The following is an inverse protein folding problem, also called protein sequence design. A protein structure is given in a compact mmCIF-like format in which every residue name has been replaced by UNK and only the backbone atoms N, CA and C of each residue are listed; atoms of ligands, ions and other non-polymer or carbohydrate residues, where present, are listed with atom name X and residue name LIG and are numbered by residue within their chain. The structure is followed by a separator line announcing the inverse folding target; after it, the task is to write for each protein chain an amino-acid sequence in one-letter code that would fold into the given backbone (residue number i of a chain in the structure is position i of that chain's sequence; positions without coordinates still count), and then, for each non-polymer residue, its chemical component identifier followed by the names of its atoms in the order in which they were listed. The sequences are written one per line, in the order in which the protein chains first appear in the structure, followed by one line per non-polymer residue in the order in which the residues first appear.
data_IF_113820019091
#
_entry.id   IF_113820019091
#
_cell.length_a   1.000
_cell.length_b   1.000
_cell.length_c   1.000
_cell.angle_alpha   90.00
_cell.angle_beta   90.00
_cell.angle_gamma   90.00
#
_symmetry.space_group_name_H-M   'P 1'
#
loop_
_entity.id
_entity.type
_entity.pdbx_description
1 polymer ?
#
# COMPACT_ATOMS: atom_id res chain seq x y z
N UNK A 1 -10.25 13.69 -3.98
CA UNK A 1 -10.60 13.41 -2.90
C UNK A 1 -9.38 13.41 -2.62
N UNK A 2 -9.64 14.05 -0.66
CA UNK A 2 -8.54 15.45 -0.17
C UNK A 2 -7.51 14.81 0.56
N UNK A 3 -6.06 14.83 0.03
CA UNK A 3 -5.07 14.95 0.73
C UNK A 3 -5.10 15.01 2.69
N UNK A 4 -5.84 15.73 2.77
CA UNK A 4 -5.84 15.54 4.09
C UNK A 4 -6.40 14.45 5.22
N UNK A 5 -7.33 13.85 4.34
CA UNK A 5 -7.74 12.01 5.27
C UNK A 5 -6.36 11.26 4.85
N UNK A 6 -6.03 11.08 3.99
CA UNK A 6 -4.58 10.42 3.69
C UNK A 6 -3.04 10.90 5.12
N UNK A 7 -3.06 12.50 4.68
CA UNK A 7 -2.00 13.17 5.48
C UNK A 7 -2.53 12.82 7.34
N UNK A 8 -4.27 12.19 7.49
CA UNK A 8 -4.48 12.13 9.19
C UNK A 8 -4.37 11.03 9.13
N UNK A 9 -4.23 10.15 7.93
CA UNK A 9 -3.71 8.76 8.30
C UNK A 9 -2.29 8.72 8.64
N UNK A 10 -1.37 9.14 7.85
CA UNK A 10 -0.36 8.90 7.98
C UNK A 10 0.32 9.41 9.11
N UNK A 11 0.17 10.34 9.60
CA UNK A 11 -0.25 11.61 10.78
C UNK A 11 -0.16 10.21 12.41
N UNK A 12 -1.19 9.57 12.02
CA UNK A 12 -1.82 8.86 13.08
C UNK A 12 -1.24 7.49 13.19
N UNK A 13 -0.31 7.16 11.94
CA UNK A 13 0.79 6.06 12.07
C UNK A 13 2.09 6.52 12.87
N UNK A 14 2.75 7.75 12.24
CA UNK A 14 4.05 8.11 12.97
C UNK A 14 4.07 8.21 14.83
N UNK A 15 2.69 9.05 15.33
CA UNK A 15 2.17 9.06 16.61
C UNK A 15 2.42 7.23 17.15
N UNK A 16 1.87 6.09 16.79
CA UNK A 16 1.87 5.13 17.52
C UNK A 16 2.69 4.17 18.16
N UNK A 17 3.87 5.04 18.16
CA UNK A 17 5.38 4.18 18.68
C UNK A 17 5.68 4.81 20.40
N UNK A 18 4.84 5.91 20.28
CA UNK A 18 5.37 7.10 21.32
C UNK A 18 4.53 6.13 22.57
N UNK A 19 4.22 5.97 23.54
CA UNK A 19 3.67 5.44 25.06
C UNK A 19 2.51 6.52 25.14
N UNK A 20 1.31 6.00 25.28
CA UNK A 20 0.30 7.05 25.63
C UNK A 20 0.36 7.90 26.84
N UNK A 21 0.75 8.83 27.11
CA UNK A 21 0.41 10.06 27.90
C UNK A 21 0.62 11.53 27.38
N UNK A 22 0.28 11.82 27.25
CA UNK A 22 -0.25 13.48 27.27
C UNK A 22 -1.46 13.70 26.05
N UNK A 23 -2.46 14.38 26.25
CA UNK A 23 -3.43 15.07 24.92
C UNK A 23 -2.55 16.07 24.46
N UNK A 24 -1.94 15.16 22.91
CA UNK A 24 -1.06 15.84 22.58
C UNK A 24 -2.48 16.96 21.39
N UNK A 25 -2.45 18.08 22.01
CA UNK A 25 -3.26 19.12 20.66
C UNK A 25 -2.61 18.54 19.33
N UNK A 26 -3.77 18.40 18.34
CA UNK A 26 -3.77 17.79 17.35
C UNK A 26 -3.41 19.26 16.81
N UNK A 27 -1.83 19.29 16.39
CA UNK A 27 -1.68 20.58 15.42
C UNK A 27 -1.94 19.87 13.90
N UNK A 28 -2.56 20.63 13.48
CA UNK A 28 -3.05 19.74 12.12
C UNK A 28 -1.45 19.93 11.36
N UNK A 29 -1.00 19.80 10.14
CA UNK A 29 0.29 19.98 9.42
C UNK A 29 -0.50 21.65 8.97
N UNK A 30 1.09 22.38 9.14
CA UNK A 30 0.56 23.98 8.73
C UNK A 30 1.06 23.82 7.06
N UNK A 31 -0.15 23.10 6.63
CA UNK A 31 0.39 23.45 4.94
C UNK A 31 0.19 24.51 4.67
N UNK A 32 0.99 25.21 4.51
CA UNK A 32 0.83 26.68 3.72
C UNK A 32 -0.01 26.89 3.06
N UNK A 33 -0.99 27.13 3.12
CA UNK A 33 -2.49 27.60 1.98
C UNK A 33 -1.83 28.19 0.81
N UNK A 34 -0.65 29.22 0.91
CA UNK A 34 -0.34 30.28 0.30
C UNK A 34 0.53 29.48 -0.71
N UNK A 35 1.06 28.25 -1.10
CA UNK A 35 1.35 27.96 -2.43
C UNK A 35 0.76 27.45 -3.47
N UNK A 36 0.98 27.91 -4.65
CA UNK A 36 0.45 27.85 -5.58
C UNK A 36 0.41 26.33 -6.34
N UNK A 37 1.25 25.60 -5.56
CA UNK A 37 0.92 23.91 -6.31
C UNK A 37 -0.24 23.29 -6.39
N UNK A 38 -0.95 22.38 -7.41
CA UNK A 38 -1.90 21.62 -7.81
C UNK A 38 -1.99 20.77 -6.69
N UNK A 39 -3.04 20.33 -6.79
CA UNK A 39 -3.46 19.62 -5.60
C UNK A 39 -2.54 17.65 -5.80
N UNK A 40 -2.31 17.32 -7.18
CA UNK A 40 -1.96 16.33 -7.93
C UNK A 40 -0.20 16.41 -7.57
N UNK A 41 0.51 17.83 -7.71
CA UNK A 41 1.90 18.18 -7.19
C UNK A 41 1.66 18.09 -5.70
N UNK A 42 1.02 18.78 -4.87
CA UNK A 42 1.26 18.32 -3.53
C UNK A 42 1.28 16.88 -3.16
N UNK A 43 -0.04 15.65 -3.61
CA UNK A 43 0.34 14.80 -3.71
C UNK A 43 1.31 13.98 -3.72
N UNK A 44 1.95 14.31 -4.47
CA UNK A 44 3.27 13.87 -5.36
C UNK A 44 4.67 14.02 -4.78
N UNK A 45 4.48 15.26 -4.24
CA UNK A 45 5.32 15.81 -3.61
C UNK A 45 5.80 15.14 -1.98
N UNK A 46 4.55 14.76 -1.39
CA UNK A 46 4.25 13.86 -0.60
C UNK A 46 5.05 12.53 -0.18
N UNK A 47 4.36 12.10 -1.23
CA UNK A 47 5.03 10.52 -1.63
C UNK A 47 6.51 10.42 -1.81
N UNK A 48 7.13 11.30 -2.15
CA UNK A 48 8.71 11.22 -2.96
C UNK A 48 9.33 11.42 -1.55
N UNK A 49 8.85 12.46 -0.60
CA UNK A 49 9.10 13.13 0.74
C UNK A 49 9.48 11.46 1.95
N UNK A 50 8.26 10.31 1.81
CA UNK A 50 8.19 9.24 2.40
C UNK A 50 8.82 8.54 1.68
N UNK A 51 9.27 8.52 0.44
CA UNK A 51 10.43 7.11 -0.61
C UNK A 51 11.68 8.07 -0.10
N UNK A 52 11.97 9.42 0.00
CA UNK A 52 13.46 10.19 0.30
C UNK A 52 13.71 9.14 1.44
N UNK A 53 13.51 8.25 2.69
CA UNK A 53 14.09 7.83 3.32
C UNK A 53 14.73 6.56 3.52
N UNK A 54 13.96 6.06 2.14
CA UNK A 54 14.62 4.03 1.76
C UNK A 54 16.04 4.16 1.04
N UNK A 55 16.54 3.25 1.38
CA UNK A 55 17.84 3.27 1.26
C UNK A 55 18.12 2.97 0.00
N UNK A 56 18.81 4.31 -0.15
CA UNK A 56 19.53 4.48 -1.36
C UNK A 56 20.37 3.50 -2.22
N UNK A 57 21.94 2.66 -1.27
CA UNK A 57 22.42 1.81 -1.04
C UNK A 57 21.48 0.98 -2.50
N UNK A 58 20.56 0.65 -1.86
CA UNK A 58 20.06 -0.67 -2.49
C UNK A 58 19.58 -0.04 -3.45
N UNK A 59 18.49 1.47 -3.49
CA UNK A 59 17.81 1.50 -4.28
C UNK A 59 19.03 1.41 -6.04
N UNK A 60 19.87 1.52 -5.68
CA UNK A 60 21.49 1.85 -6.66
C UNK A 60 21.93 0.43 -7.36
N UNK A 61 20.92 -0.97 -6.73
CA UNK A 61 21.52 -2.00 -7.15
C UNK A 61 21.66 -2.08 -8.45
N UNK A 62 22.18 -2.87 -9.47
CA UNK A 62 21.83 -3.01 -10.76
C UNK A 62 20.75 -4.23 -11.31
N UNK A 63 21.14 -5.27 -10.00
CA UNK A 63 19.95 -6.32 -10.02
C UNK A 63 18.65 -5.73 -8.98
N UNK A 64 17.95 -4.16 -9.20
CA UNK A 64 17.42 -4.32 -8.09
C UNK A 64 16.20 -4.99 -8.02
N UNK A 65 15.71 -6.12 -7.23
CA UNK A 65 14.53 -6.46 -7.26
C UNK A 65 13.65 -6.37 -5.49
N UNK A 66 13.02 -5.81 -5.95
CA UNK A 66 11.86 -5.62 -4.41
C UNK A 66 10.65 -6.63 -4.38
N UNK A 67 10.34 -7.55 -2.88
CA UNK A 67 9.32 -8.12 -2.70
C UNK A 67 8.72 -7.30 -1.52
N UNK A 68 7.08 -6.77 -1.62
CA UNK A 68 6.34 -6.18 -0.80
C UNK A 68 5.14 -6.93 -0.42
N UNK A 69 4.85 -6.86 0.42
CA UNK A 69 3.46 -7.38 1.17
C UNK A 69 3.39 -5.94 2.13
N UNK A 70 2.00 -5.75 2.11
CA UNK A 70 0.92 -4.24 3.03
C UNK A 70 -0.17 -5.12 3.27
N UNK A 71 -0.73 -4.51 4.22
CA UNK A 71 -2.00 -5.07 4.96
C UNK A 71 -2.37 -3.33 5.25
N UNK A 72 -3.61 -2.71 4.68
CA UNK A 72 -4.14 -2.12 5.43
C UNK A 72 -5.67 -2.35 6.90
N UNK A 73 -5.74 -2.22 7.96
CA UNK A 73 -6.54 -2.85 8.26
C UNK A 73 -7.03 -1.37 9.43
N UNK A 74 -7.86 -0.79 9.85
CA UNK A 74 -9.11 0.60 10.36
C UNK A 74 -9.74 0.01 11.31
N UNK A 75 -9.49 -0.34 12.43
CA UNK A 75 -10.51 -0.62 13.60
C UNK A 75 -11.28 1.27 13.99
N UNK A 76 -12.18 2.03 13.34
CA UNK A 76 -12.83 2.87 14.59
C UNK A 76 -14.10 3.02 13.02
N UNK A 77 -14.89 2.43 13.79
CA UNK A 77 -16.69 2.86 13.07
C UNK A 77 -17.18 2.24 11.85
N UNK A 78 -16.27 2.00 10.66
CA UNK A 78 -16.29 1.88 9.35
C UNK A 78 -14.45 0.65 9.00
N UNK A 79 -14.88 -0.74 9.29
CA UNK A 79 -13.70 -1.61 8.84
C UNK A 79 -13.46 -1.09 7.73
N UNK A 80 -12.13 -1.27 7.55
CA UNK A 80 -11.80 -0.52 6.37
C UNK A 80 -10.54 -1.54 6.17
N UNK A 81 -10.40 -2.43 4.95
CA UNK A 81 -9.46 -3.16 4.58
C UNK A 81 -8.89 -3.00 3.14
N UNK A 82 -7.08 -3.60 3.29
CA UNK A 82 -6.70 -3.64 1.60
C UNK A 82 -5.47 -4.31 2.00
N UNK A 83 -5.16 -5.02 1.09
CA UNK A 83 -3.80 -5.97 1.09
C UNK A 83 -3.81 -6.15 -0.30
N UNK A 84 -2.07 -6.16 -0.72
CA UNK A 84 -1.26 -5.63 -1.53
C UNK A 84 -0.02 -6.76 -1.47
N UNK A 85 0.64 -7.40 -2.30
CA UNK A 85 1.47 -8.15 -2.83
C UNK A 85 2.22 -7.53 -3.95
N UNK A 86 3.38 -7.04 -4.11
CA UNK A 86 3.86 -7.03 -5.53
C UNK A 86 4.96 -7.17 -5.37
N UNK A 87 5.74 -7.48 -6.89
CA UNK A 87 7.36 -7.85 -7.05
C UNK A 87 7.64 -6.35 -8.10
N UNK A 88 8.81 -5.78 -7.76
CA UNK A 88 9.21 -4.77 -8.65
C UNK A 88 10.91 -5.34 -9.21
N UNK A 89 10.95 -5.06 -10.43
CA UNK A 89 11.92 -5.48 -11.00
C UNK A 89 12.23 -4.84 -12.61
N UNK A 90 13.95 -4.64 -12.82
CA UNK A 90 13.95 -4.20 -13.86
C UNK A 90 12.96 -4.75 -15.37
N UNK A 91 12.46 -3.61 -16.45
CA UNK A 91 11.59 -4.40 -17.08
C UNK A 91 13.13 -4.62 -18.61
N UNK A 92 12.62 -5.61 -19.05
CA UNK A 92 13.52 -5.98 -20.36
C UNK A 92 12.76 -5.09 -21.09
N UNK A 93 11.86 -4.38 -21.50
CA UNK A 93 11.44 -3.21 -22.55
C UNK A 93 11.79 -2.17 -22.20
N UNK A 94 11.49 -1.07 -23.17
CA UNK A 94 11.74 0.22 -23.28
C UNK A 94 11.02 1.65 -22.40
N UNK A 95 9.83 0.70 -21.40
CA UNK A 95 8.83 1.30 -20.95
C UNK A 95 9.07 0.72 -19.63
N UNK A 96 8.69 1.50 -18.60
CA UNK A 96 7.97 0.93 -17.10
C UNK A 96 6.69 0.27 -17.48
N UNK A 97 6.10 -0.39 -16.27
CA UNK A 97 4.54 -0.37 -16.52
C UNK A 97 4.05 -1.31 -14.99
N UNK A 98 2.87 -1.09 -15.16
CA UNK A 98 2.01 -1.56 -13.82
C UNK A 98 1.25 -2.85 -14.09
N UNK A 99 1.85 -3.99 -14.01
CA UNK A 99 1.26 -5.34 -14.35
C UNK A 99 0.49 -5.49 -13.08
N UNK A 100 -0.92 -6.10 -14.06
CA UNK A 100 -1.90 -6.82 -12.92
C UNK A 100 -1.82 -8.51 -12.59
N UNK A 101 -1.39 -9.01 -12.26
CA UNK A 101 -1.46 -10.72 -12.28
C UNK A 101 -2.33 -11.22 -11.66
N UNK A 102 -3.43 -10.26 -11.31
CA UNK A 102 -4.65 -10.74 -10.08
C UNK A 102 -5.83 -10.87 -10.84
N UNK A 103 -7.27 -11.28 -10.65
CA UNK A 103 -7.81 -11.11 -10.99
C UNK A 103 -8.72 -9.89 -10.43
N UNK A 104 -9.81 -9.67 -11.52
CA UNK A 104 -10.94 -8.43 -10.79
C UNK A 104 -11.85 -8.82 -9.86
N UNK A 105 -11.76 -9.59 -9.11
CA UNK A 105 -12.53 -10.49 -7.95
C UNK A 105 -12.23 -10.11 -7.04
N UNK A 106 -10.49 -10.81 -7.03
CA UNK A 106 -9.23 -10.28 -6.22
C UNK A 106 -8.76 -9.09 -5.93
N UNK A 107 -8.57 -7.88 -6.96
CA UNK A 107 -8.47 -6.58 -7.21
C UNK A 107 -9.72 -5.99 -7.73
N UNK A 108 -10.84 -5.45 -7.14
CA UNK A 108 -11.60 -4.83 -8.31
C UNK A 108 -11.20 -3.44 -8.84
N UNK A 109 -11.52 -2.76 -10.10
CA UNK A 109 -10.90 -2.08 -10.82
C UNK A 109 -10.80 -0.12 -9.71
N UNK A 110 -11.70 0.01 -8.76
CA UNK A 110 -11.35 0.87 -7.89
C UNK A 110 -10.49 0.88 -7.32
N UNK A 111 -9.96 0.04 -6.62
CA UNK A 111 -9.10 -0.36 -5.30
C UNK A 111 -7.85 -0.33 -6.12
N UNK A 112 -7.92 -1.06 -7.53
CA UNK A 112 -6.67 -1.30 -8.74
C UNK A 112 -6.19 0.26 -8.99
N UNK A 113 -7.21 1.07 -9.26
CA UNK A 113 -7.09 2.09 -9.57
C UNK A 113 -5.90 2.95 -8.55
N UNK A 114 -5.81 2.74 -7.11
CA UNK A 114 -5.04 3.26 -5.89
C UNK A 114 -4.15 2.41 -6.05
N UNK A 115 -3.76 1.41 -6.24
CA UNK A 115 -2.64 0.83 -6.51
C UNK A 115 -1.97 1.48 -7.81
N UNK A 116 -2.66 1.25 -8.45
CA UNK A 116 -1.61 2.19 -9.71
C UNK A 116 -1.40 3.10 -9.47
N UNK A 117 -2.01 3.72 -8.71
CA UNK A 117 -1.23 5.27 -8.67
C UNK A 117 -0.26 5.46 -7.64
N UNK A 118 0.14 4.67 -6.72
CA UNK A 118 1.03 4.64 -5.36
C UNK A 118 2.34 4.13 -6.45
N UNK A 119 1.81 3.13 -7.23
CA UNK A 119 2.72 2.38 -7.66
C UNK A 119 3.32 3.24 -8.77
N UNK A 120 2.88 3.90 -9.57
CA UNK A 120 3.17 5.21 -10.83
C UNK A 120 3.73 5.92 -10.08
N UNK A 121 3.34 6.54 -8.48
CA UNK A 121 4.44 7.48 -8.26
C UNK A 121 5.89 6.99 -7.12
N UNK A 122 5.92 5.50 -7.46
CA UNK A 122 7.25 4.55 -6.42
C UNK A 122 7.99 4.35 -8.03
N UNK A 123 7.66 4.00 -8.97
CA UNK A 123 8.12 4.13 -10.37
C UNK A 123 8.67 5.27 -10.69
N UNK A 124 8.15 6.37 -10.87
CA UNK A 124 8.65 7.44 -11.08
C UNK A 124 9.74 8.04 -10.14
N UNK A 125 9.71 7.72 -8.69
CA UNK A 125 10.72 8.29 -7.77
C UNK A 125 11.74 7.42 -8.08
N UNK A 126 11.83 6.16 -8.40
CA UNK A 126 13.15 5.40 -8.59
C UNK A 126 13.77 5.68 -9.81
N UNK A 127 13.10 5.96 -10.72
CA UNK A 127 13.51 6.41 -11.99
C UNK A 127 14.04 7.54 -11.98
N UNK A 128 13.28 8.52 -10.92
CA UNK A 128 14.50 10.26 -11.19
C UNK A 128 15.93 9.51 -9.90
N UNK A 129 15.90 8.65 -9.11
CA UNK A 129 17.03 8.57 -8.39
C UNK A 129 18.01 7.58 -9.01
N UNK A 130 17.46 7.42 -10.33
CA UNK A 130 18.81 6.28 -11.02
C UNK A 130 19.20 7.04 -12.18
N UNK A 131 20.31 7.57 -12.53
CA UNK A 131 20.67 7.93 -13.91
C UNK A 131 20.94 7.02 -15.17
N UNK A 132 20.78 5.69 -14.44
CA UNK A 132 20.94 5.12 -15.33
C UNK A 132 19.79 4.38 -16.67
N UNK A 133 18.86 5.33 -16.12
CA UNK A 133 17.37 5.15 -17.54
C UNK A 133 17.11 3.99 -16.89
N UNK A 134 17.76 2.81 -15.95
CA UNK A 134 16.19 1.44 -16.20
C UNK A 134 15.31 1.76 -16.24
N UNK A 135 14.56 0.82 -16.82
CA UNK A 135 12.70 0.92 -16.64
C UNK A 135 12.55 0.21 -15.96
N UNK A 136 11.45 -0.23 -15.18
CA UNK A 136 11.31 -1.13 -14.37
C UNK A 136 9.50 -1.66 -14.15
N UNK A 137 9.30 -2.84 -13.94
CA UNK A 137 8.20 -3.13 -13.89
C UNK A 137 7.66 -3.15 -12.75
N UNK A 138 6.27 -2.77 -12.23
CA UNK A 138 5.43 -3.32 -10.52
C UNK A 138 4.55 -4.00 -10.83
N UNK A 139 4.65 -5.52 -10.54
CA UNK A 139 3.75 -6.11 -11.11
C UNK A 139 3.00 -6.71 -9.57
N UNK A 140 1.67 -6.60 -9.61
CA UNK A 140 1.01 -6.95 -8.16
C UNK A 140 0.75 -8.42 -8.25
N UNK A 141 1.26 -9.21 -7.32
CA UNK A 141 0.97 -10.73 -8.21
C UNK A 141 0.06 -10.88 -6.55
N UNK A 142 -0.25 -10.55 -5.64
CA UNK A 142 -1.17 -11.02 -4.72
C UNK A 142 -2.33 -10.21 -4.51
N UNK A 143 -3.34 -9.87 -4.00
CA UNK A 143 -4.22 -9.29 -3.56
C UNK A 143 -5.61 -10.07 -2.80
N UNK A 144 -6.07 -9.10 -1.69
CA UNK A 144 -7.30 -10.16 -0.92
C UNK A 144 -8.54 -8.66 -1.54
N UNK A 145 -9.28 -9.07 -1.01
CA UNK A 145 -10.86 -8.33 -1.48
C UNK A 145 -11.94 -8.73 -0.21
N UNK A 146 -12.39 -7.94 0.61
CA UNK A 146 -13.18 -7.75 1.70
C UNK A 146 -14.72 -6.86 0.91
N UNK A 147 -15.66 -7.54 0.34
CA UNK A 147 -16.73 -6.05 -0.37
C UNK A 147 -17.00 -5.52 0.50
N UNK A 148 -17.34 -5.50 1.78
CA UNK A 148 -18.04 -4.53 2.66
C UNK A 148 -16.89 -4.05 2.99
N UNK A 149 -16.00 -3.67 3.51
CA UNK A 149 -14.70 -3.55 4.40
C UNK A 149 -14.03 -2.62 3.43
N UNK A 150 -13.47 -3.36 1.93
CA UNK A 150 -12.90 -2.70 1.03
C UNK A 150 -12.86 -1.35 0.77
N UNK A 151 -12.00 -0.28 0.97
CA UNK A 151 -11.68 0.83 0.32
C UNK A 151 -10.77 1.63 -0.65
N UNK A 152 -10.95 2.01 -1.82
CA UNK A 152 -9.98 2.98 -2.33
C UNK A 152 -8.79 3.29 -1.34
N UNK A 153 -8.71 4.16 -0.25
CA UNK A 153 -7.91 4.33 0.15
C UNK A 153 -6.52 3.27 1.28
N UNK A 154 -7.61 2.35 1.50
CA UNK A 154 -7.07 1.45 2.08
C UNK A 154 -6.11 0.78 1.32
N UNK A 155 -6.13 0.63 -0.06
CA UNK A 155 -5.13 0.32 -1.19
C UNK A 155 -4.06 0.79 -0.92
N UNK A 156 -4.62 2.43 -1.25
CA UNK A 156 -3.34 3.23 -1.71
C UNK A 156 -2.47 2.99 0.15
N UNK A 157 -2.78 3.09 0.97
CA UNK A 157 -2.06 2.27 2.23
C UNK A 157 -1.25 1.62 2.24
N UNK A 158 -2.22 0.34 2.05
CA UNK A 158 -1.80 -0.44 1.72
C UNK A 158 -0.31 -0.90 0.70
N UNK A 159 -0.38 -0.76 0.15
CA UNK A 159 0.39 -0.65 -1.43
C UNK A 159 1.55 0.00 -0.77
N UNK A 160 1.51 1.29 0.04
CA UNK A 160 2.53 2.42 0.39
C UNK A 160 3.08 1.29 1.30
N UNK A 161 2.56 0.36 2.21
CA UNK A 161 2.80 -0.14 3.45
C UNK A 161 3.70 -1.44 2.64
N UNK A 162 3.10 -1.77 1.78
CA UNK A 162 4.29 -3.01 0.80
C UNK A 162 5.46 -2.35 0.02
N UNK A 163 5.49 -1.00 0.23
CA UNK A 163 6.67 -0.60 -0.37
C UNK A 163 7.81 -0.57 0.71
N UNK A 164 7.30 0.28 1.52
CA UNK A 164 8.12 0.18 2.92
C UNK A 164 8.76 -1.38 3.48
N UNK A 165 7.57 -2.10 3.46
CA UNK A 165 8.18 -3.24 3.82
C UNK A 165 9.25 -4.13 2.97
N UNK A 166 9.34 -3.47 2.05
CA UNK A 166 10.32 -4.02 0.35
C UNK A 166 11.60 -4.01 1.08
N UNK A 167 11.92 -2.86 1.62
CA UNK A 167 12.90 -2.34 2.43
C UNK A 167 13.05 -2.61 3.59
N UNK A 168 12.21 -2.73 4.47
CA UNK A 168 12.74 -3.09 5.99
C UNK A 168 11.66 -3.91 6.44
N UNK A 169 11.86 -5.21 6.32
CA UNK A 169 11.38 -6.72 6.94
C UNK A 169 10.62 -6.40 7.89
N UNK A 170 11.56 -5.80 9.05
CA UNK A 170 11.23 -5.73 10.19
C UNK A 170 10.34 -5.15 10.39
N UNK A 171 9.14 -4.22 9.46
CA UNK A 171 8.52 -3.18 9.27
C UNK A 171 6.83 -4.21 9.13
N UNK A 172 6.85 -5.73 8.55
CA UNK A 172 6.13 -6.52 8.55
C UNK A 172 5.60 -6.99 9.93
N UNK A 173 4.37 -6.66 10.30
CA UNK A 173 3.35 -6.84 11.44
C UNK A 173 2.27 -7.17 11.05
N UNK A 174 2.39 -8.66 10.01
CA UNK A 174 0.82 -9.18 9.83
C UNK A 174 0.05 -9.05 11.04
N UNK A 175 -1.23 -8.69 10.52
CA UNK A 175 -2.03 -8.40 11.88
C UNK A 175 -2.61 -9.76 11.94
N UNK A 176 -2.10 -10.77 12.72
CA UNK A 176 -2.19 -12.11 12.62
C UNK A 176 -4.47 -12.86 12.90
N UNK A 177 -4.29 -11.42 14.51
CA UNK A 177 -5.65 -11.82 14.58
C UNK A 177 -6.79 -11.58 13.42
N UNK A 178 -6.52 -11.02 12.35
CA UNK A 178 -7.72 -10.76 11.23
C UNK A 178 -7.52 -11.69 10.04
N UNK A 179 -6.27 -12.06 9.77
CA UNK A 179 -6.03 -13.04 8.84
C UNK A 179 -6.44 -14.78 9.63
N UNK A 180 -6.91 -15.15 10.79
CA UNK A 180 -7.25 -15.88 11.28
C UNK A 180 -9.03 -15.64 11.32
N UNK A 181 -9.40 -14.81 11.16
CA UNK A 181 -11.06 -14.60 10.52
C UNK A 181 -11.52 -15.26 9.35
N UNK A 182 -10.43 -14.72 8.02
CA UNK A 182 -10.94 -15.64 6.81
C UNK A 182 -10.00 -17.14 6.81
N UNK A 183 -9.11 -17.58 7.38
CA UNK A 183 -8.76 -19.04 7.68
C UNK A 183 -9.67 -19.77 8.34
N UNK A 184 -10.61 -19.32 9.16
CA UNK A 184 -11.67 -19.46 10.14
C UNK A 184 -13.29 -19.65 9.25
N UNK A 185 -13.50 -19.17 8.09
CA UNK A 185 -14.74 -18.84 7.24
C UNK A 185 -14.57 -19.57 6.35
N UNK A 186 -13.14 -20.02 5.40
CA UNK A 186 -12.97 -20.64 4.68
C UNK A 186 -13.23 -22.67 4.85
N UNK A 187 -12.63 -22.51 6.66
CA UNK A 187 -13.06 -23.98 7.26
C UNK A 187 -14.30 -24.16 7.29
N UNK A 188 -15.31 -23.03 7.59
CA UNK A 188 -16.76 -22.95 7.87
C UNK A 188 -17.34 -23.69 6.81
N UNK A 189 -17.05 -22.68 5.32
CA UNK A 189 -17.54 -22.98 3.99
C UNK A 189 -17.53 -24.33 3.60
N UNK A 190 -16.32 -25.35 4.22
CA UNK A 190 -15.61 -26.28 3.16
C UNK A 190 -16.36 -27.59 4.14
N UNK A 191 -16.63 -27.26 5.35
CA UNK A 191 -18.24 -27.96 6.51
C UNK A 191 -19.13 -27.96 5.87
N UNK A 192 -19.22 -26.64 5.73
CA UNK A 192 -20.91 -26.53 5.11
C UNK A 192 -20.95 -27.30 3.77
N UNK A 193 -20.78 -27.31 2.66
CA UNK A 193 -20.20 -27.72 1.47
C UNK A 193 -20.20 -29.35 1.46
N UNK A 194 -19.99 -29.89 2.83
CA UNK A 194 -19.33 -31.59 2.71
C UNK A 194 -21.13 -32.04 3.46
N UNK A 195 -21.65 -31.35 4.25
CA UNK A 195 -22.78 -31.57 4.85
C UNK A 195 -24.05 -31.62 3.96
N UNK A 196 -24.25 -30.77 2.56
CA UNK A 196 -25.26 -30.51 1.74
C UNK A 196 -25.21 -31.93 0.78
N UNK A 197 -24.20 -32.58 0.67
CA UNK A 197 -23.77 -33.44 -0.09
C UNK A 197 -24.54 -34.90 0.38
N UNK A 198 -25.13 -35.27 1.36
CA UNK A 198 -25.99 -36.52 2.08
C UNK A 198 -27.37 -36.10 2.29
N UNK A 199 -27.68 -36.12 0.75
CA UNK A 199 -29.09 -36.50 0.20
C UNK A 199 -29.36 -37.01 -0.92
#
# INVERSE_FOLDING_TARGET
MRIFDFLKEIFLLNNKNETPNEEIAVESPNIDVNSELSIEERERNFYFQKFEDFDKIRIAQDNLELNGEGTCIMISGSDRYGHVKFRFYASAKSNSEIVCSVSEKELPKYCRDSVDKVANLFIDFIEKERADGQKFIFEIIDSTYHPVDARAMAYEVATFRAIQNSFDESLHKPNLRLVRREIKQEKIVKIKRKSNFKL
#
